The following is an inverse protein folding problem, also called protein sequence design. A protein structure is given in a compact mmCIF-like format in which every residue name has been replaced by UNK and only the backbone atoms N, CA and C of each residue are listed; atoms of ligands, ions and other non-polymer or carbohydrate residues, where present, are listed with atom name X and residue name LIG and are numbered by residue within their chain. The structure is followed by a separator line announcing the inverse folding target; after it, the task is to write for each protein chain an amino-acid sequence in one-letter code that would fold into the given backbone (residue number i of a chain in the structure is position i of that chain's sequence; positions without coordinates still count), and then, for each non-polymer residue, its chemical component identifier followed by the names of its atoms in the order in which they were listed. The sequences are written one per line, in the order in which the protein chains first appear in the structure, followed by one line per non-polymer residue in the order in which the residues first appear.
data_IF_849892748850
#
_entry.id   IF_849892748850
#
_cell.length_a   1.000
_cell.length_b   1.000
_cell.length_c   1.000
_cell.angle_alpha   90.00
_cell.angle_beta   90.00
_cell.angle_gamma   90.00
#
_symmetry.space_group_name_H-M   'P 1'
#
loop_
_entity.id
_entity.type
_entity.pdbx_description
1 polymer ?
#
# COMPACT_ATOMS: atom_id res chain seq x y z
N UNK A 1 -5.33 -15.70 -36.46
CA UNK A 1 -5.72 -14.11 -35.53
C UNK A 1 -5.03 -14.13 -34.12
N UNK A 2 -4.56 -13.51 -34.23
CA UNK A 2 -4.02 -13.24 -32.59
C UNK A 2 -5.25 -12.27 -32.30
N UNK A 3 -6.06 -12.56 -30.62
CA UNK A 3 -6.55 -11.31 -30.36
C UNK A 3 -5.34 -10.86 -29.79
N UNK A 4 -5.46 -9.24 -30.34
CA UNK A 4 -4.76 -8.28 -30.14
C UNK A 4 -5.27 -7.89 -28.73
N UNK A 5 -4.96 -8.45 -27.73
CA UNK A 5 -5.37 -7.82 -26.30
C UNK A 5 -4.88 -6.51 -25.90
N UNK A 6 -6.01 -5.53 -25.97
CA UNK A 6 -5.14 -4.46 -25.37
C UNK A 6 -4.78 -4.48 -24.17
N UNK A 7 -3.62 -3.66 -24.25
CA UNK A 7 -3.16 -3.75 -22.94
C UNK A 7 -3.94 -3.03 -21.91
N UNK A 8 -3.95 -3.71 -20.28
CA UNK A 8 -4.49 -3.51 -19.13
C UNK A 8 -4.77 -1.88 -19.10
N UNK A 9 -6.03 -1.06 -19.11
CA UNK A 9 -5.86 0.17 -18.73
C UNK A 9 -5.71 0.45 -17.20
N UNK A 10 -5.20 -0.38 -16.86
CA UNK A 10 -5.60 -0.27 -15.22
C UNK A 10 -4.38 -1.29 -14.39
N UNK A 11 -3.90 -0.85 -12.85
CA UNK A 11 -3.49 -1.92 -12.25
C UNK A 11 -2.96 -0.97 -10.88
N UNK A 12 -2.49 -2.18 -10.18
CA UNK A 12 -2.58 -2.00 -8.76
C UNK A 12 -1.09 -2.38 -8.27
N UNK A 13 -0.86 -1.73 -6.87
CA UNK A 13 0.71 -2.33 -6.16
C UNK A 13 0.42 -2.37 -5.19
N UNK A 14 0.40 -3.02 -4.35
CA UNK A 14 -0.06 -3.15 -2.81
C UNK A 14 1.23 -3.02 -1.84
N UNK A 15 1.67 -2.20 -1.36
CA UNK A 15 2.63 -1.17 -0.44
C UNK A 15 2.77 -1.85 1.24
N UNK A 16 3.32 -2.77 1.52
CA UNK A 16 3.25 -3.10 2.35
C UNK A 16 4.51 -2.93 3.73
N UNK A 17 3.95 -2.10 4.75
CA UNK A 17 5.28 -1.39 5.70
C UNK A 17 6.40 -2.74 6.21
N UNK A 18 7.25 -2.45 5.66
CA UNK A 18 8.75 -3.29 6.57
C UNK A 18 9.10 -2.78 7.83
N UNK A 19 8.92 -3.34 8.97
CA UNK A 19 9.49 -2.62 10.23
C UNK A 19 10.75 -2.78 10.65
N UNK A 20 11.75 -2.76 9.71
CA UNK A 20 13.22 -2.65 9.75
C UNK A 20 12.91 -1.08 9.68
N UNK A 21 12.99 -0.02 10.72
CA UNK A 21 13.74 1.18 10.33
C UNK A 21 14.77 1.87 11.62
N UNK A 22 15.92 2.09 10.84
CA UNK A 22 16.59 2.80 11.64
C UNK A 22 16.44 4.52 11.73
N UNK A 23 15.68 4.94 13.58
CA UNK A 23 15.75 5.89 13.75
C UNK A 23 14.87 6.93 13.33
N UNK A 24 14.28 6.83 12.01
CA UNK A 24 13.40 8.03 11.55
C UNK A 24 12.09 7.17 11.31
N UNK A 25 10.65 7.18 11.90
CA UNK A 25 9.22 7.26 11.35
C UNK A 25 9.11 7.85 10.42
N UNK A 26 9.48 8.55 9.54
CA UNK A 26 9.22 9.35 8.90
C UNK A 26 8.48 8.63 7.14
N UNK A 27 7.78 9.20 6.47
CA UNK A 27 7.35 8.33 5.42
C UNK A 27 8.51 8.34 4.06
N UNK A 28 9.41 9.22 4.46
CA UNK A 28 10.39 9.88 3.34
C UNK A 28 11.71 8.19 3.63
N UNK A 29 11.88 7.93 4.92
CA UNK A 29 12.70 6.57 5.16
C UNK A 29 12.77 5.11 5.33
N UNK A 30 10.79 5.00 5.54
CA UNK A 30 10.23 4.03 6.08
C UNK A 30 10.71 3.31 4.14
N UNK A 31 10.78 2.08 4.50
CA UNK A 31 10.78 0.51 3.71
C UNK A 31 9.20 0.18 3.53
N UNK A 32 9.25 -0.47 2.53
CA UNK A 32 8.01 -0.90 1.86
C UNK A 32 8.35 -2.66 1.07
N UNK A 33 7.64 -3.67 1.71
CA UNK A 33 7.72 -4.65 0.52
C UNK A 33 6.38 -4.32 -0.45
N UNK A 34 6.32 -4.70 -1.35
CA UNK A 34 5.19 -4.27 -2.77
C UNK A 34 5.10 -5.30 -3.58
N UNK A 35 3.93 -5.78 -4.11
CA UNK A 35 3.19 -6.46 -5.38
C UNK A 35 2.10 -6.54 -5.46
N UNK A 36 2.16 -6.65 -7.12
CA UNK A 36 0.94 -6.57 -8.11
C UNK A 36 0.13 -7.90 -7.63
N UNK A 37 1.03 -8.91 -7.09
CA UNK A 37 0.22 -10.13 -6.95
C UNK A 37 0.80 -10.83 -5.53
N UNK A 38 0.42 -11.48 -4.72
CA UNK A 38 0.35 -12.14 -3.88
C UNK A 38 2.20 -12.99 -3.77
N UNK A 39 1.98 -13.66 -4.81
CA UNK A 39 3.91 -14.50 -5.18
C UNK A 39 4.95 -13.46 -5.04
N UNK A 40 4.61 -12.02 -5.92
CA UNK A 40 5.77 -11.08 -5.81
C UNK A 40 6.03 -10.32 -4.69
N UNK A 41 5.31 -10.40 -3.34
CA UNK A 41 5.68 -9.64 -2.13
C UNK A 41 6.94 -10.52 -1.75
N UNK A 42 7.09 -11.96 -1.78
CA UNK A 42 7.58 -12.57 -0.69
C UNK A 42 9.36 -12.67 -1.75
N UNK A 43 9.68 -12.19 -3.12
CA UNK A 43 10.56 -12.10 -3.85
C UNK A 43 11.30 -10.53 -4.02
N UNK A 44 10.55 -9.68 -3.96
CA UNK A 44 10.98 -8.60 -3.44
C UNK A 44 11.96 -7.94 -2.68
N UNK A 45 12.80 -6.72 -2.79
CA UNK A 45 13.80 -6.44 -2.52
C UNK A 45 12.81 -5.11 -1.23
N UNK A 46 12.91 -4.83 0.12
CA UNK A 46 11.80 -3.46 0.37
C UNK A 46 12.59 -2.46 0.22
N UNK A 47 11.83 -1.45 -0.53
CA UNK A 47 12.26 -0.26 -1.36
C UNK A 47 11.95 1.46 -0.62
N UNK A 48 12.19 2.18 -0.51
CA UNK A 48 11.63 3.67 -0.50
C UNK A 48 10.38 3.80 -1.46
N UNK A 49 9.55 4.84 -0.82
CA UNK A 49 8.59 5.18 -1.80
C UNK A 49 8.88 6.19 -2.59
N UNK A 50 8.54 6.62 -3.81
CA UNK A 50 8.94 7.94 -4.88
C UNK A 50 8.09 9.17 -3.84
N UNK A 51 8.72 10.22 -4.12
CA UNK A 51 8.64 11.58 -3.61
C UNK A 51 6.52 11.54 -3.97
N UNK A 52 6.54 11.87 -5.32
CA UNK A 52 5.11 11.63 -5.68
C UNK A 52 4.07 10.55 -5.30
N UNK A 53 4.83 9.54 -4.24
CA UNK A 53 3.58 8.58 -3.57
C UNK A 53 3.72 9.24 -2.49
N UNK A 54 4.30 9.54 -1.61
CA UNK A 54 4.39 10.12 -0.12
C UNK A 54 3.86 11.48 -0.20
N UNK A 55 3.42 12.42 -1.61
CA UNK A 55 2.81 13.48 -1.18
C UNK A 55 1.20 13.06 -1.41
N UNK A 56 0.72 12.24 -2.23
CA UNK A 56 -0.60 11.81 -2.40
C UNK A 56 -0.68 10.85 -1.03
N UNK A 57 -0.49 10.31 -0.21
CA UNK A 57 -0.78 9.72 0.96
C UNK A 57 -0.73 10.94 2.02
N UNK A 58 0.44 11.90 2.29
CA UNK A 58 0.02 13.17 2.89
C UNK A 58 -1.13 13.92 2.80
N UNK A 59 -1.63 14.07 1.60
CA UNK A 59 -2.89 14.52 0.61
C UNK A 59 -3.97 13.68 1.30
N UNK A 60 -3.92 12.78 0.72
CA UNK A 60 -4.85 11.81 1.35
C UNK A 60 -5.14 11.52 2.88
N UNK A 61 -4.02 11.89 3.87
CA UNK A 61 -4.45 11.65 5.23
C UNK A 61 -4.06 10.27 5.74
N UNK A 62 -3.86 9.57 4.56
CA UNK A 62 -3.29 8.34 4.90
C UNK A 62 -2.04 8.04 5.56
N UNK A 63 -1.53 8.54 6.15
CA UNK A 63 -0.05 8.54 6.91
C UNK A 63 0.37 7.72 7.80
N UNK A 64 -0.33 7.33 8.60
CA UNK A 64 -0.48 6.96 10.08
C UNK A 64 -0.67 5.19 9.43
N UNK A 65 -2.13 4.88 8.54
CA UNK A 65 -2.52 3.91 8.04
C UNK A 65 -1.48 3.00 6.96
N UNK A 66 -1.08 3.76 6.59
CA UNK A 66 0.50 3.80 5.49
C UNK A 66 1.71 3.35 6.18
N UNK A 67 1.80 4.02 7.63
CA UNK A 67 3.13 3.54 8.33
C UNK A 67 2.74 2.42 9.07
N UNK A 68 1.67 1.70 9.64
CA UNK A 68 1.17 0.81 10.65
C UNK A 68 1.14 -0.39 9.87
N UNK A 69 0.47 -0.23 8.41
CA UNK A 69 0.17 -1.20 7.41
C UNK A 69 0.41 -1.28 6.00
N UNK A 70 -0.08 -0.16 5.48
CA UNK A 70 0.74 -0.17 4.04
C UNK A 70 -0.56 0.59 3.43
N UNK A 71 -0.77 0.60 2.15
CA UNK A 71 -1.59 1.15 0.72
C UNK A 71 -1.52 0.60 -0.06
N UNK A 72 -2.46 0.18 -0.90
CA UNK A 72 -3.04 0.13 -2.31
C UNK A 72 -2.38 1.11 -2.79
N UNK A 73 -1.37 0.83 -4.10
CA UNK A 73 -1.35 2.39 -5.21
C UNK A 73 -2.30 2.17 -6.52
N UNK A 74 -3.22 2.19 -6.88
CA UNK A 74 -4.05 2.11 -8.10
C UNK A 74 -3.73 2.96 -9.06
N UNK A 75 -3.29 2.38 -10.10
CA UNK A 75 -2.68 3.52 -11.67
C UNK A 75 -3.46 3.14 -12.87
N UNK A 76 -3.77 4.01 -13.83
CA UNK A 76 -4.27 3.98 -14.70
C UNK A 76 -3.62 5.25 -16.05
N UNK A 77 -3.82 4.44 -17.19
CA UNK A 77 -3.70 4.90 -18.60
C UNK A 77 -4.51 5.56 -19.03
N UNK A 78 -5.86 5.88 -18.77
CA UNK A 78 -7.04 6.50 -19.33
C UNK A 78 -7.53 7.34 -18.26
N UNK A 79 -8.01 8.20 -18.67
CA UNK A 79 -8.50 9.34 -17.32
C UNK A 79 -9.75 8.83 -16.88
N UNK A 80 -9.43 8.22 -15.44
CA UNK A 80 -10.70 8.18 -14.64
C UNK A 80 -11.89 8.72 -14.76
N UNK A 81 -13.16 7.95 -14.64
CA UNK A 81 -14.76 8.90 -14.70
C UNK A 81 -14.65 10.01 -13.12
N UNK A 82 -15.39 11.16 -13.84
CA UNK A 82 -15.50 12.12 -12.37
C UNK A 82 -16.56 11.71 -11.86
N UNK A 83 -16.29 11.15 -10.14
CA UNK A 83 -17.21 10.75 -9.89
C UNK A 83 -16.42 9.36 -8.78
N UNK A 84 -15.41 8.72 -9.05
CA UNK A 84 -14.61 7.99 -8.30
C UNK A 84 -14.15 8.30 -6.98
N UNK A 85 -14.48 7.39 -5.89
CA UNK A 85 -13.90 7.65 -4.15
C UNK A 85 -12.34 7.78 -4.62
N UNK A 86 -12.05 9.14 -3.54
CA UNK A 86 -10.55 9.29 -4.16
C UNK A 86 -9.96 10.21 -4.43
N UNK A 87 -8.94 11.03 -4.44
CA UNK A 87 -8.28 12.01 -5.61
C UNK A 87 -7.25 11.43 -6.29
N UNK A 88 -7.77 11.30 -7.53
CA UNK A 88 -6.81 10.85 -8.93
C UNK A 88 -5.65 12.01 -8.98
N UNK A 89 -4.58 11.50 -8.69
CA UNK A 89 -3.43 12.98 -8.99
C UNK A 89 -3.01 12.23 -10.74
N UNK A 90 -3.18 13.26 -11.55
CA UNK A 90 -2.42 13.10 -12.79
C UNK A 90 -0.83 13.47 -13.22
N UNK A 91 0.03 12.53 -13.61
CA UNK A 91 1.01 12.77 -13.67
C UNK A 91 1.62 12.32 -15.52
N UNK A 92 2.43 13.46 -15.76
CA UNK A 92 2.68 13.39 -17.41
C UNK A 92 4.52 12.31 -17.69
N UNK A 93 4.78 11.92 -18.32
CA UNK A 93 5.88 11.12 -18.70
C UNK A 93 6.77 12.54 -19.38
N UNK A 94 7.74 12.38 -18.17
CA UNK A 94 9.07 13.46 -18.47
C UNK A 94 9.92 13.05 -19.47
N UNK A 95 10.31 12.07 -18.78
CA UNK A 95 11.55 11.37 -19.30
C UNK A 95 10.98 9.85 -19.99
N UNK A 96 11.71 9.01 -20.85
CA UNK A 96 11.74 7.56 -21.29
C UNK A 96 12.87 6.84 -21.58
N UNK A 97 13.69 5.90 -20.89
CA UNK A 97 14.70 5.46 -21.50
C UNK A 97 14.05 4.25 -22.20
N UNK A 98 14.61 4.07 -23.48
CA UNK A 98 14.48 2.95 -24.34
C UNK A 98 15.33 1.64 -23.99
N UNK A 99 14.78 0.71 -24.19
CA UNK A 99 15.66 -0.36 -23.93
C UNK A 99 15.19 -2.29 -24.79
N UNK A 100 15.85 -2.75 -24.68
CA UNK A 100 15.53 -3.92 -25.54
C UNK A 100 14.93 -4.78 -24.94
N UNK A 101 14.97 -5.41 -23.63
CA UNK A 101 14.27 -5.93 -22.58
C UNK A 101 13.05 -4.71 -22.50
N UNK A 102 11.95 -5.31 -21.73
CA UNK A 102 10.61 -4.52 -21.35
C UNK A 102 11.06 -4.34 -19.93
N UNK A 103 12.02 -4.62 -18.91
CA UNK A 103 12.47 -4.33 -17.83
C UNK A 103 13.26 -3.57 -17.69
N UNK A 104 13.97 -3.33 -19.17
CA UNK A 104 15.16 -1.76 -18.84
C UNK A 104 14.54 -0.55 -19.37
N UNK A 105 13.01 -0.46 -19.67
CA UNK A 105 12.83 0.65 -20.69
C UNK A 105 11.95 0.90 -18.77
N UNK A 106 12.53 2.32 -18.70
CA UNK A 106 11.91 3.11 -17.40
C UNK A 106 11.44 4.41 -17.63
N UNK A 107 10.59 4.77 -17.48
CA UNK A 107 9.85 6.58 -17.27
C UNK A 107 9.67 7.25 -16.13
N UNK A 108 10.33 8.58 -16.21
CA UNK A 108 10.00 9.04 -15.11
C UNK A 108 8.64 10.24 -15.75
N UNK A 109 8.42 10.13 -14.30
CA UNK A 109 6.47 10.57 -14.02
C UNK A 109 7.11 11.99 -13.14
N UNK A 110 6.33 13.28 -13.52
CA UNK A 110 5.98 14.55 -12.69
C UNK A 110 4.92 14.81 -12.66
N UNK A 111 4.45 15.19 -11.49
CA UNK A 111 2.84 15.47 -11.33
C UNK A 111 2.44 16.54 -11.59
N UNK A 112 1.71 17.05 -12.81
CA UNK A 112 0.81 17.81 -13.16
C UNK A 112 0.79 19.39 -12.42
N UNK A 113 0.45 19.13 -10.84
CA UNK A 113 0.03 20.09 -9.93
C UNK A 113 1.52 20.41 -9.28
N UNK A 114 2.73 19.51 -8.92
CA UNK A 114 3.69 19.66 -8.38
C UNK A 114 5.16 19.26 -8.76
N UNK A 115 6.23 19.43 -8.21
CA UNK A 115 7.76 19.27 -8.65
C UNK A 115 7.94 17.39 -8.15
N UNK A 116 7.44 16.80 -7.45
CA UNK A 116 7.29 15.49 -7.07
C UNK A 116 7.26 14.27 -8.95
N UNK A 117 8.20 13.30 -7.80
CA UNK A 117 8.22 12.50 -9.26
C UNK A 117 8.17 10.93 -8.83
N UNK A 118 7.76 10.04 -9.95
CA UNK A 118 7.78 8.79 -9.77
C UNK A 118 8.37 7.70 -10.74
N UNK A 119 9.63 7.17 -11.13
CA UNK A 119 9.82 6.24 -11.52
C UNK A 119 8.92 4.89 -12.02
N UNK A 120 8.50 4.82 -13.09
CA UNK A 120 7.76 3.38 -13.23
C UNK A 120 8.84 2.46 -14.45
N UNK A 121 8.56 1.37 -14.31
CA UNK A 121 9.82 0.09 -15.27
C UNK A 121 8.71 -0.49 -15.90
N UNK A 122 8.46 -0.81 -17.54
CA UNK A 122 8.00 -1.52 -18.24
C UNK A 122 7.93 -3.21 -17.90
N UNK A 123 6.68 -3.67 -17.12
CA UNK A 123 7.17 -5.35 -16.92
C UNK A 123 6.74 -5.97 -18.34
N UNK A 124 6.08 -5.50 -19.15
CA UNK A 124 5.45 -6.43 -20.25
C UNK A 124 5.50 -5.60 -21.62
N UNK A 125 6.19 -6.36 -22.96
CA UNK A 125 6.13 -6.15 -23.99
C UNK A 125 4.93 -4.88 -24.77
N UNK A 126 3.65 -5.25 -24.13
CA UNK A 126 2.29 -4.92 -24.76
C UNK A 126 2.24 -3.25 -23.88
N UNK A 127 2.83 -3.12 -22.68
CA UNK A 127 2.89 -2.02 -22.36
C UNK A 127 4.18 -0.74 -23.18
N UNK A 128 4.23 -1.47 -23.77
CA UNK A 128 5.52 -0.38 -24.65
C UNK A 128 4.77 0.39 -26.08
N UNK A 129 5.05 1.64 -25.46
CA UNK A 129 5.68 2.83 -24.82
C UNK A 129 4.86 2.64 -23.89
N UNK A 130 5.95 2.90 -22.64
CA UNK A 130 4.74 3.23 -21.19
C UNK A 130 3.80 5.25 -21.77
N UNK A 131 2.56 4.65 -20.88
CA UNK A 131 2.10 5.66 -21.34
C UNK A 131 2.00 7.27 -21.18
N UNK A 132 2.00 7.71 -22.48
CA UNK A 132 2.62 9.69 -21.76
C UNK A 132 1.84 10.09 -20.98
N UNK A 133 0.55 9.63 -20.23
CA UNK A 133 -0.03 10.41 -18.66
C UNK A 133 -0.62 8.88 -18.22
N UNK A 134 -0.58 9.28 -17.35
CA UNK A 134 -1.23 8.57 -15.92
C UNK A 134 -1.83 8.94 -15.27
N UNK A 135 -2.85 8.24 -14.06
CA UNK A 135 -3.76 8.75 -13.21
C UNK A 135 -3.40 7.57 -12.14
N UNK A 136 -3.01 8.40 -11.12
CA UNK A 136 -2.35 7.61 -9.91
C UNK A 136 -3.36 7.87 -8.31
N UNK A 137 -3.61 6.95 -7.62
CA UNK A 137 -4.58 7.03 -6.11
C UNK A 137 -4.16 5.90 -5.03
N UNK A 138 -3.72 6.80 -3.91
CA UNK A 138 -3.30 5.77 -3.06
C UNK A 138 -5.31 5.42 -2.21
N UNK A 139 -5.06 4.51 -1.76
CA UNK A 139 -6.15 4.09 -0.88
C UNK A 139 -5.92 3.09 -0.06
N UNK A 140 -6.40 2.71 1.21
CA UNK A 140 -6.05 1.39 2.51
C UNK A 140 -6.21 0.00 2.07
N UNK A 141 -5.47 -0.41 2.47
CA UNK A 141 -5.81 -1.91 2.44
C UNK A 141 -6.73 -2.50 2.47
N UNK A 142 -7.98 -3.35 1.73
CA UNK A 142 -9.03 -3.79 2.29
C UNK A 142 -8.46 -4.70 3.31
N UNK A 143 -10.14 -5.21 4.19
CA UNK A 143 -9.76 -5.93 5.26
C UNK A 143 -9.70 -7.73 4.96
N UNK A 144 -10.15 -7.82 4.03
CA UNK A 144 -9.30 -9.24 2.66
C UNK A 144 -7.85 -8.54 3.04
N UNK A 145 -7.71 -7.97 2.21
CA UNK A 145 -5.99 -8.08 1.96
C UNK A 145 -5.48 -8.08 3.14
N UNK A 146 -5.91 -7.21 4.38
CA UNK A 146 -5.19 -7.32 5.50
C UNK A 146 -4.79 -8.34 6.42
N UNK A 147 -6.50 -9.42 6.67
CA UNK A 147 -6.24 -10.54 6.98
C UNK A 147 -5.28 -11.11 6.16
N UNK A 148 -5.20 -11.72 5.06
CA UNK A 148 -4.09 -12.43 3.94
C UNK A 148 -2.82 -11.93 4.53
N UNK A 149 -2.42 -11.00 4.61
CA UNK A 149 -0.92 -10.39 4.86
C UNK A 149 -0.87 -10.72 6.04
N UNK A 150 -1.70 -10.82 7.71
CA UNK A 150 -1.48 -11.43 8.71
C UNK A 150 -1.15 -12.94 8.63
N UNK A 151 -2.16 -13.51 7.81
CA UNK A 151 -1.97 -14.89 7.48
C UNK A 151 -0.55 -15.64 6.94
N UNK A 152 -0.05 -14.67 6.02
CA UNK A 152 1.48 -15.02 5.54
C UNK A 152 2.20 -14.42 6.35
N UNK A 153 2.02 -13.58 7.80
CA UNK A 153 3.23 -13.41 8.14
C UNK A 153 4.37 -12.02 7.61
N UNK A 154 3.74 -11.46 6.91
CA UNK A 154 3.75 -10.05 6.25
C UNK A 154 3.48 -8.81 6.92
N UNK A 155 2.91 -9.08 7.67
CA UNK A 155 2.34 -7.82 8.81
C UNK A 155 2.85 -8.31 10.52
N UNK A 156 3.01 -7.84 10.92
CA UNK A 156 3.46 -8.31 12.36
C UNK A 156 5.23 -9.00 12.53
N UNK A 157 5.50 -8.49 13.72
CA UNK A 157 6.79 -9.26 14.11
C UNK A 157 7.30 -10.35 14.22
N UNK A 158 8.25 -11.09 12.99
CA UNK A 158 8.70 -12.21 12.58
C UNK A 158 9.10 -12.80 14.33
N UNK A 159 9.20 -12.52 15.84
CA UNK A 159 8.97 -12.90 17.30
C UNK A 159 8.31 -13.09 18.19
N UNK A 160 7.38 -12.12 18.28
CA UNK A 160 6.58 -12.50 19.28
C UNK A 160 5.09 -12.84 18.91
N UNK A 161 5.05 -14.07 19.08
CA UNK A 161 3.71 -14.84 18.96
C UNK A 161 3.70 -14.50 20.84
N UNK A 162 2.17 -13.22 20.69
CA UNK A 162 1.40 -13.87 21.71
C UNK A 162 0.97 -14.84 21.92
N UNK A 163 1.27 -16.05 22.41
CA UNK A 163 0.85 -16.80 22.53
C UNK A 163 -0.75 -17.56 23.25
N UNK A 164 -0.21 -16.53 24.42
CA UNK A 164 -1.78 -16.71 25.02
C UNK A 164 -2.29 -15.52 25.60
N UNK A 165 -3.43 -15.24 26.09
CA UNK A 165 -4.09 -13.62 26.79
C UNK A 165 -3.57 -13.57 28.09
N UNK A 166 -2.98 -14.42 28.72
CA UNK A 166 -1.75 -14.50 29.50
C UNK A 166 -0.59 -13.50 29.32
N UNK A 167 -0.22 -13.82 28.43
CA UNK A 167 0.68 -12.46 28.14
C UNK A 167 0.52 -11.01 27.78
N UNK A 168 -0.75 -11.41 27.34
CA UNK A 168 -1.16 -9.48 27.34
C UNK A 168 -1.16 -9.30 28.50
N UNK A 169 -1.39 -9.45 29.56
CA UNK A 169 -2.12 -9.42 30.81
C UNK A 169 -0.57 -8.77 31.72
N UNK A 170 0.03 -9.34 31.30
CA UNK A 170 1.85 -8.54 31.62
C UNK A 170 2.48 -8.19 30.66
N UNK A 171 1.87 -7.41 29.95
CA UNK A 171 2.89 -5.90 28.81
C UNK A 171 2.84 -4.85 29.99
N UNK A 172 2.81 -4.95 30.99
CA UNK A 172 2.87 -3.90 32.07
C UNK A 172 1.94 -2.39 31.76
N UNK A 173 1.03 -2.51 30.99
CA UNK A 173 0.37 -1.58 30.87
C UNK A 173 -0.12 -1.36 31.93
N UNK A 174 -0.28 -0.17 32.66
CA UNK A 174 -0.78 0.43 33.71
C UNK A 174 -2.44 0.29 33.77
N UNK A 175 -2.68 -0.36 34.75
CA UNK A 175 -4.41 -1.23 34.60
C UNK A 175 -4.96 0.47 34.94
N UNK A 176 -5.82 0.85 33.91
CA UNK A 176 -6.94 1.60 34.44
C UNK A 176 -7.32 2.18 35.76
N UNK A 177 -7.23 3.00 36.55
CA UNK A 177 -7.82 2.82 37.92
C UNK A 177 -9.42 2.21 37.83
N UNK A 178 -9.10 1.47 39.36
CA UNK A 178 -10.82 0.47 39.19
C UNK A 178 -11.80 1.06 39.74
N UNK A 179 -11.96 2.13 39.62
CA UNK A 179 -13.21 3.39 39.86
C UNK A 179 -14.17 2.87 38.66
N UNK A 180 -13.37 2.55 37.15
CA UNK A 180 -14.20 2.18 35.84
C UNK A 180 -15.06 0.91 35.96
N UNK A 181 -16.44 0.63 35.81
CA UNK A 181 -16.90 -0.76 35.57
C UNK A 181 -16.58 -1.39 34.31
N UNK A 182 -15.42 -2.38 34.16
CA UNK A 182 -15.36 -2.93 32.57
C UNK A 182 -16.87 -3.48 32.31
N UNK A 183 -16.79 -3.35 31.01
CA UNK A 183 -17.98 -4.03 30.77
C UNK A 183 -17.75 -5.50 30.14
N UNK A 184 -18.67 -6.44 30.22
CA UNK A 184 -18.72 -7.64 30.21
C UNK A 184 -18.45 -7.81 28.10
N UNK A 185 -18.07 -9.04 27.78
CA UNK A 185 -17.96 -9.26 26.33
C UNK A 185 -19.59 -10.04 26.23
N UNK A 186 -19.57 -10.86 24.94
CA UNK A 186 -20.60 -10.72 24.04
C UNK A 186 -21.37 -11.97 24.77
N UNK A 187 -22.56 -12.23 25.10
CA UNK A 187 -23.07 -12.65 25.51
C UNK A 187 -23.44 -14.06 24.42
N UNK A 188 -23.17 -15.60 25.08
CA UNK A 188 -23.02 -16.68 24.30
C UNK A 188 -24.79 -17.16 23.88
N UNK A 189 -25.61 -16.43 24.45
CA UNK A 189 -27.01 -16.12 24.21
C UNK A 189 -27.71 -14.78 24.04
N UNK A 190 -28.71 -14.31 23.35
CA UNK A 190 -29.20 -12.96 23.71
C UNK A 190 -30.25 -13.25 24.56
N UNK A 191 -29.77 -12.20 25.67
CA UNK A 191 -30.09 -11.96 27.35
C UNK A 191 -31.44 -10.68 26.78
N UNK A 192 -32.71 -11.08 27.56
CA UNK A 192 -33.28 -9.78 27.78
C UNK A 192 -33.59 -9.57 28.94
N UNK A 193 -33.63 -7.87 29.62
CA UNK A 193 -33.92 -7.48 31.11
C UNK A 193 -35.51 -7.61 30.75
N UNK A 194 -35.83 -8.30 32.01
CA UNK A 194 -37.17 -9.06 32.45
C UNK A 194 -37.87 -7.48 32.40
#
# INVERSE_FOLDING_TARGET
MVRDTEPASGWSLTHVRTGVCGSGDALDCALFSFGREHTEMHMGDSLRLPTAVIEMIEETGLGDEAMETGFVLEIRSKRPPSGGRGLWTELDLLFQRAGANPFDVRGVYVSSARTSTAEMVCFCQTMRPLPQRVWMRVLPISDRTLAWLLDEGLLGRSASFQTTLHEFCDLGVDLPSAEVLPLPGPPFVPYNFL
#
